data_IF_558819551626
#
_entry.id   IF_558819551626
#
_cell.length_a   1.000
_cell.length_b   1.000
_cell.length_c   1.000
_cell.angle_alpha   90.00
_cell.angle_beta   90.00
_cell.angle_gamma   90.00
#
_symmetry.space_group_name_H-M   'P 1'
#
loop_
_entity.id
_entity.type
_entity.pdbx_description
1 polymer ?
#
# COMPACT_ATOMS: atom_id res chain seq x y z
N UNK A 1 4.06 9.29 -38.61
CA UNK A 1 2.73 9.57 -37.68
C UNK A 1 2.01 8.47 -38.00
N UNK A 2 1.21 7.88 -37.22
CA UNK A 2 0.42 6.97 -36.91
C UNK A 2 -1.14 7.53 -37.84
N UNK A 3 -1.04 6.70 -39.00
CA UNK A 3 -3.18 7.39 -39.37
C UNK A 3 -4.18 7.21 -38.60
N UNK A 4 -4.60 8.02 -37.42
CA UNK A 4 -5.28 8.09 -36.24
C UNK A 4 -7.14 7.68 -37.11
N UNK A 5 -7.17 7.56 -38.31
CA UNK A 5 -8.31 7.80 -38.93
C UNK A 5 -8.52 5.83 -39.36
N UNK A 6 -8.02 4.80 -39.51
CA UNK A 6 -8.31 4.07 -39.18
C UNK A 6 -8.88 3.51 -37.64
N UNK A 7 -8.67 3.87 -36.65
CA UNK A 7 -9.18 3.34 -35.18
C UNK A 7 -10.50 3.67 -34.95
N UNK A 8 -11.32 3.08 -35.76
CA UNK A 8 -12.76 2.72 -35.77
C UNK A 8 -12.86 3.03 -33.66
N UNK A 9 -13.33 4.44 -33.47
CA UNK A 9 -13.72 4.13 -32.14
C UNK A 9 -15.24 3.00 -31.51
N UNK A 10 -15.10 1.98 -31.50
CA UNK A 10 -16.41 1.07 -31.38
C UNK A 10 -17.29 1.55 -30.79
N UNK A 11 -18.73 1.28 -30.66
CA UNK A 11 -19.47 1.63 -29.36
C UNK A 11 -19.60 0.84 -28.30
N UNK A 12 -19.33 1.76 -27.55
CA UNK A 12 -19.33 1.12 -25.93
C UNK A 12 -20.38 -0.42 -25.63
N UNK A 13 -19.90 -1.19 -25.36
CA UNK A 13 -20.57 -2.63 -24.64
C UNK A 13 -21.92 -1.98 -24.34
N UNK A 14 -23.07 -2.68 -24.77
CA UNK A 14 -24.80 -2.52 -23.63
C UNK A 14 -23.91 -2.50 -22.28
N UNK A 15 -25.14 -1.79 -22.00
CA UNK A 15 -24.86 -1.94 -20.76
C UNK A 15 -25.41 -3.28 -19.38
N UNK A 16 -25.99 -3.83 -20.09
CA UNK A 16 -26.06 -4.99 -19.64
C UNK A 16 -25.07 -6.28 -19.67
N UNK A 17 -24.34 -5.83 -20.97
CA UNK A 17 -23.45 -6.66 -20.97
C UNK A 17 -21.25 -6.10 -20.16
N UNK A 18 -21.60 -4.88 -19.89
CA UNK A 18 -20.74 -4.05 -18.95
C UNK A 18 -20.51 -4.58 -17.73
N UNK A 19 -19.60 -5.40 -17.35
CA UNK A 19 -18.83 -5.66 -16.23
C UNK A 19 -19.26 -4.56 -15.06
N UNK A 20 -19.79 -5.07 -14.05
CA UNK A 20 -19.74 -4.00 -12.78
C UNK A 20 -18.88 -3.79 -12.15
N UNK A 21 -17.79 -3.15 -12.35
CA UNK A 21 -16.76 -2.97 -11.52
C UNK A 21 -16.45 -2.78 -10.43
N UNK A 22 -17.87 -2.23 -9.83
CA UNK A 22 -18.09 -1.60 -8.31
C UNK A 22 -18.59 -3.48 -7.32
N UNK A 23 -18.52 -4.00 -7.82
CA UNK A 23 -19.26 -5.37 -7.04
C UNK A 23 -17.91 -6.41 -7.50
N UNK A 24 -17.50 -6.21 -8.92
CA UNK A 24 -16.43 -7.38 -9.44
C UNK A 24 -15.35 -6.58 -8.92
N UNK A 25 -14.52 -5.98 -7.93
CA UNK A 25 -13.33 -5.52 -7.92
C UNK A 25 -12.90 -6.24 -7.41
N UNK A 26 -11.57 -7.14 -7.19
CA UNK A 26 -11.77 -8.32 -6.84
C UNK A 26 -10.52 -8.19 -5.26
N UNK A 27 -10.26 -6.77 -5.31
CA UNK A 27 -9.55 -6.10 -3.96
C UNK A 27 -10.97 -6.19 -3.01
N UNK A 28 -10.92 -8.08 -2.57
CA UNK A 28 -11.62 -7.47 -1.26
C UNK A 28 -11.34 -6.78 -0.40
N UNK A 29 -11.87 -5.61 0.08
CA UNK A 29 -11.66 -4.69 1.29
C UNK A 29 -11.59 -5.01 2.56
N UNK A 30 -11.43 -6.45 3.02
CA UNK A 30 -10.74 -7.03 4.03
C UNK A 30 -10.02 -7.01 4.67
N UNK A 31 -9.07 -6.76 3.62
CA UNK A 31 -7.35 -6.70 4.21
C UNK A 31 -6.42 -5.37 4.21
N UNK A 32 -7.46 -4.43 4.40
CA UNK A 32 -6.82 -2.94 4.69
C UNK A 32 -5.74 -2.58 5.98
N UNK A 33 -4.96 -2.75 6.03
CA UNK A 33 -4.17 -2.05 6.90
C UNK A 33 -4.83 -1.15 7.68
N UNK A 34 -4.89 -1.20 9.05
CA UNK A 34 -5.36 0.25 9.90
C UNK A 34 -4.43 1.24 10.25
N UNK A 35 -4.54 2.10 9.94
CA UNK A 35 -3.10 2.99 10.51
C UNK A 35 -3.33 3.29 12.30
N UNK A 36 -1.77 2.90 12.77
CA UNK A 36 -1.71 3.26 14.12
C UNK A 36 -0.93 4.70 13.79
N UNK A 37 -1.15 5.51 15.07
CA UNK A 37 -1.15 6.99 15.16
C UNK A 37 -0.63 6.79 16.40
N UNK A 38 0.43 7.41 16.90
CA UNK A 38 1.45 7.67 18.02
C UNK A 38 1.80 9.21 17.99
N UNK A 39 2.23 9.53 19.35
CA UNK A 39 2.56 10.81 19.20
C UNK A 39 4.04 10.09 20.37
N UNK A 40 5.40 10.68 19.61
CA UNK A 40 6.52 9.96 20.32
C UNK A 40 7.71 11.74 20.33
N UNK A 41 8.58 11.77 20.87
CA UNK A 41 9.38 12.72 20.88
C UNK A 41 10.01 13.03 20.08
N UNK A 42 10.56 13.83 19.53
CA UNK A 42 11.43 14.22 18.19
C UNK A 42 12.71 13.29 18.39
N UNK A 43 13.29 13.32 18.79
CA UNK A 43 14.86 12.55 19.46
C UNK A 43 14.48 10.95 18.49
N UNK A 44 13.27 10.44 19.48
CA UNK A 44 12.84 9.07 19.18
C UNK A 44 12.70 8.64 17.69
N UNK A 45 12.08 9.73 17.29
CA UNK A 45 11.26 9.57 15.78
C UNK A 45 12.58 9.88 14.90
N UNK A 46 13.62 10.75 14.86
CA UNK A 46 14.49 10.82 13.88
C UNK A 46 15.53 9.11 14.06
N UNK A 47 15.89 9.13 15.59
CA UNK A 47 16.93 7.88 15.31
C UNK A 47 15.38 6.89 15.20
N UNK A 48 14.73 5.97 15.16
CA UNK A 48 13.91 5.39 14.47
C UNK A 48 13.61 5.39 12.86
N UNK A 49 13.60 7.01 12.37
CA UNK A 49 13.58 6.90 11.09
C UNK A 49 14.98 6.94 10.46
N UNK A 50 15.86 7.04 10.66
CA UNK A 50 17.33 6.81 10.69
C UNK A 50 17.57 5.38 10.14
N UNK A 51 17.33 4.62 11.65
CA UNK A 51 17.26 3.30 11.63
C UNK A 51 16.80 2.07 10.75
N UNK A 52 15.29 2.71 10.30
CA UNK A 52 14.52 2.11 9.54
C UNK A 52 15.15 2.20 7.90
N UNK A 53 16.04 3.51 7.72
CA UNK A 53 16.44 4.00 6.40
C UNK A 53 17.56 3.39 6.39
N UNK A 54 18.31 2.78 7.35
CA UNK A 54 19.98 1.68 7.54
C UNK A 54 19.41 0.30 7.16
N UNK A 55 18.05 -0.27 7.71
CA UNK A 55 17.94 -1.42 7.76
C UNK A 55 16.95 -1.94 6.22
N UNK A 56 16.40 -0.84 5.89
CA UNK A 56 15.53 -1.54 5.14
C UNK A 56 15.73 -0.72 3.43
N UNK A 57 16.30 0.26 3.72
CA UNK A 57 16.47 1.26 2.33
C UNK A 57 15.55 2.78 3.11
N UNK A 58 16.08 3.50 2.49
CA UNK A 58 15.34 5.10 2.34
C UNK A 58 13.93 4.91 1.36
N UNK A 59 13.02 4.09 1.76
CA UNK A 59 11.78 3.72 0.62
C UNK A 59 10.77 3.93 1.60
N UNK A 60 9.85 4.40 0.71
CA UNK A 60 8.64 4.27 1.24
C UNK A 60 8.86 2.37 1.76
N UNK A 61 7.45 2.85 3.34
CA UNK A 61 7.28 1.81 3.65
C UNK A 61 8.13 1.16 4.68
N UNK A 62 9.88 1.89 5.04
CA UNK A 62 11.16 1.43 5.52
C UNK A 62 10.43 1.55 7.13
N UNK A 63 9.96 2.50 7.52
CA UNK A 63 9.39 2.34 9.07
C UNK A 63 8.43 1.78 9.84
N UNK A 64 7.64 1.44 8.49
CA UNK A 64 6.17 0.43 9.02
C UNK A 64 6.75 -1.12 9.05
N UNK A 65 8.17 -1.56 8.55
CA UNK A 65 8.77 -2.72 8.07
C UNK A 65 9.27 -2.85 9.67
N UNK A 66 9.83 -1.25 10.03
CA UNK A 66 10.88 -1.95 11.32
C UNK A 66 9.40 -2.13 12.02
N UNK A 67 8.85 -1.29 12.35
CA UNK A 67 8.18 -1.33 13.30
C UNK A 67 7.75 -2.41 13.71
N UNK A 68 7.09 -3.47 12.05
CA UNK A 68 6.97 -4.76 12.58
C UNK A 68 7.58 -5.95 12.91
N UNK A 69 8.87 -5.55 12.36
CA UNK A 69 9.84 -6.65 12.45
C UNK A 69 10.21 -6.63 14.36
N UNK A 70 10.33 -5.39 14.80
CA UNK A 70 10.29 -5.21 16.74
C UNK A 70 8.85 -5.50 16.64
N UNK A 71 8.08 -5.80 16.70
CA UNK A 71 7.13 -6.10 17.36
C UNK A 71 7.43 -7.86 17.18
N UNK A 72 7.32 -8.23 16.16
CA UNK A 72 7.38 -9.54 16.08
C UNK A 72 8.46 -10.10 17.29
N UNK A 73 9.54 -9.65 16.92
CA UNK A 73 10.51 -9.99 18.12
C UNK A 73 10.18 -9.89 19.74
N UNK A 74 9.40 -8.45 19.95
CA UNK A 74 8.68 -8.39 21.28
C UNK A 74 7.82 -9.20 21.69
N UNK A 75 6.79 -10.03 20.84
CA UNK A 75 6.04 -11.13 20.77
C UNK A 75 6.71 -11.93 21.16
N UNK A 76 8.08 -12.84 19.96
CA UNK A 76 8.84 -13.79 20.37
C UNK A 76 9.53 -14.08 21.65
N UNK A 77 9.64 -13.03 22.57
CA UNK A 77 10.36 -12.84 23.70
C UNK A 77 9.32 -13.20 24.71
N UNK A 78 7.95 -12.28 24.43
CA UNK A 78 6.98 -12.74 25.43
C UNK A 78 6.67 -13.99 25.70
N UNK A 79 6.51 -15.11 24.51
CA UNK A 79 6.38 -16.79 24.72
C UNK A 79 7.40 -17.31 25.32
#
# INVERSE_FOLDING_TARGET
>A
MANTSLLKKGAPPPRERATNIIHADPRKSEAKNKPLQVMIPPEIFDAFSAKAGETFGFSKGSKSQLFLTMWESYISMKR
#
